data_IF_864397078960
#
_entry.id   IF_864397078960
#
_cell.length_a   1.000
_cell.length_b   1.000
_cell.length_c   1.000
_cell.angle_alpha   90.00
_cell.angle_beta   90.00
_cell.angle_gamma   90.00
#
_symmetry.space_group_name_H-M   'P 1'
#
loop_
_entity.id
_entity.type
_entity.pdbx_description
1 polymer ?
#
# COMPACT_ATOMS: atom_id res chain seq x y z
N UNK A 1 -30.37 -66.12 -33.59
CA UNK A 1 -30.99 -65.01 -34.52
C UNK A 1 -31.26 -63.92 -33.66
N UNK A 2 -30.70 -62.90 -34.11
CA UNK A 2 -30.75 -61.49 -33.46
C UNK A 2 -30.54 -60.85 -31.91
N UNK A 3 -29.39 -60.88 -31.44
CA UNK A 3 -28.66 -59.66 -30.81
C UNK A 3 -30.08 -58.67 -29.93
N UNK A 4 -29.99 -57.98 -28.68
CA UNK A 4 -30.47 -56.50 -28.45
C UNK A 4 -29.29 -56.86 -27.35
N UNK A 5 -27.94 -56.15 -26.94
CA UNK A 5 -27.65 -55.84 -25.75
C UNK A 5 -27.62 -54.25 -25.27
N UNK A 6 -28.70 -53.64 -24.95
CA UNK A 6 -29.07 -52.83 -24.05
C UNK A 6 -28.12 -51.87 -22.98
N UNK A 7 -26.98 -51.37 -23.61
CA UNK A 7 -25.89 -50.58 -22.84
C UNK A 7 -26.34 -49.64 -22.66
N UNK A 8 -26.87 -49.65 -21.21
CA UNK A 8 -27.26 -48.03 -20.44
C UNK A 8 -26.33 -47.06 -20.10
N UNK A 9 -25.38 -46.34 -21.17
CA UNK A 9 -24.22 -45.31 -20.37
C UNK A 9 -24.49 -44.23 -19.69
N UNK A 10 -25.05 -44.09 -18.01
CA UNK A 10 -25.02 -42.84 -17.47
C UNK A 10 -24.08 -42.24 -17.58
N UNK A 11 -24.23 -41.20 -18.15
CA UNK A 11 -22.71 -40.53 -18.56
C UNK A 11 -23.37 -39.31 -17.34
N UNK A 12 -22.63 -39.34 -16.26
CA UNK A 12 -22.41 -38.44 -15.39
C UNK A 12 -21.92 -37.20 -15.73
N UNK A 13 -22.35 -36.25 -16.65
CA UNK A 13 -21.68 -35.01 -16.93
C UNK A 13 -21.50 -33.59 -15.15
N UNK A 14 -20.14 -34.26 -14.91
CA UNK A 14 -19.56 -33.39 -13.41
C UNK A 14 -19.67 -31.84 -14.48
N UNK A 15 -20.93 -30.86 -13.68
CA UNK A 15 -20.73 -29.74 -14.30
C UNK A 15 -20.09 -28.79 -13.18
N UNK A 16 -18.69 -28.65 -13.14
CA UNK A 16 -18.22 -28.40 -12.14
C UNK A 16 -18.44 -26.48 -12.34
N UNK A 17 -19.41 -25.88 -12.09
CA UNK A 17 -20.04 -24.95 -11.37
C UNK A 17 -18.60 -23.98 -11.23
N UNK A 18 -17.96 -23.64 -11.72
CA UNK A 18 -17.03 -22.54 -11.83
C UNK A 18 -17.72 -21.28 -11.18
N UNK A 19 -17.50 -21.42 -9.99
CA UNK A 19 -18.71 -20.08 -9.28
C UNK A 19 -18.03 -18.80 -9.10
N UNK A 20 -16.72 -18.43 -10.00
CA UNK A 20 -16.16 -17.08 -9.91
C UNK A 20 -16.92 -16.49 -8.98
N UNK A 21 -17.45 -16.14 -8.14
CA UNK A 21 -17.60 -14.81 -7.01
C UNK A 21 -16.47 -14.09 -7.48
N UNK A 22 -16.81 -12.90 -7.97
CA UNK A 22 -15.96 -11.93 -8.24
C UNK A 22 -16.09 -10.69 -6.98
N UNK A 23 -15.59 -11.42 -6.03
CA UNK A 23 -15.47 -9.98 -4.61
C UNK A 23 -15.10 -9.44 -4.97
N UNK A 24 -16.33 -8.39 -4.60
CA UNK A 24 -16.20 -6.79 -4.80
C UNK A 24 -15.04 -6.48 -3.69
N UNK A 25 -13.66 -6.08 -4.24
CA UNK A 25 -13.09 -5.75 -3.09
C UNK A 25 -13.01 -4.20 -3.77
N UNK A 26 -12.95 -3.85 -1.94
CA UNK A 26 -13.07 -2.83 -1.26
C UNK A 26 -12.10 -2.11 -1.36
N UNK A 27 -12.04 -0.68 -1.48
CA UNK A 27 -10.54 0.30 -1.89
C UNK A 27 -9.56 0.10 -1.13
N UNK A 28 -9.99 0.21 0.27
CA UNK A 28 -9.16 -0.38 1.25
C UNK A 28 -8.20 -1.70 0.89
N UNK A 29 -9.01 -2.62 0.41
CA UNK A 29 -8.47 -4.14 0.02
C UNK A 29 -7.47 -3.97 -1.46
N UNK A 30 -8.35 -2.87 -2.15
CA UNK A 30 -7.17 -2.73 -3.43
C UNK A 30 -6.36 -2.24 -3.39
N UNK A 31 -5.83 -0.85 -2.59
CA UNK A 31 -4.75 -0.73 -1.92
C UNK A 31 -3.71 -1.30 -1.18
N UNK A 32 -4.54 -2.43 -0.26
CA UNK A 32 -3.50 -3.08 0.59
C UNK A 32 -3.04 -4.05 -0.33
N UNK A 33 -3.25 -4.60 -1.37
CA UNK A 33 -2.84 -5.46 -1.89
C UNK A 33 -1.58 -4.81 -2.99
N UNK A 34 -2.04 -3.23 -3.07
CA UNK A 34 -0.62 -2.29 -3.69
C UNK A 34 0.72 -2.69 -2.72
N UNK A 35 -0.02 -2.12 -1.74
CA UNK A 35 1.24 -2.12 -0.58
C UNK A 35 1.59 -3.65 -0.32
N UNK A 36 1.25 -4.70 -0.62
CA UNK A 36 1.58 -6.32 -0.54
C UNK A 36 2.41 -6.48 -1.69
N UNK A 37 2.39 -5.64 -2.66
CA UNK A 37 2.73 -6.38 -3.94
C UNK A 37 4.31 -5.90 -3.90
N UNK A 38 4.93 -6.79 -4.88
CA UNK A 38 7.10 -6.66 -4.87
C UNK A 38 7.07 -5.35 -5.26
N UNK A 39 8.82 -5.10 -5.18
CA UNK A 39 9.47 -4.32 -6.41
C UNK A 39 9.39 -3.04 -5.78
N UNK A 40 9.14 -3.02 -4.51
CA UNK A 40 9.47 -1.12 -3.73
C UNK A 40 11.00 -0.92 -3.48
N UNK A 41 11.41 0.04 -3.33
CA UNK A 41 12.79 0.42 -2.93
C UNK A 41 12.48 1.14 -1.66
N UNK A 42 13.71 0.80 -0.76
CA UNK A 42 14.08 1.36 0.28
C UNK A 42 14.38 2.77 0.33
N UNK A 43 13.71 3.97 1.01
CA UNK A 43 14.12 5.04 1.64
C UNK A 43 16.01 5.09 1.19
N UNK A 44 16.66 5.90 0.59
CA UNK A 44 18.05 6.03 0.14
C UNK A 44 18.70 4.47 -0.26
N UNK A 45 18.04 3.42 -0.54
CA UNK A 45 18.62 2.42 -0.80
C UNK A 45 18.46 0.94 0.64
N UNK A 46 18.15 2.10 1.61
CA UNK A 46 18.47 1.55 3.21
C UNK A 46 17.12 0.56 3.52
N UNK A 47 17.41 -0.63 3.55
CA UNK A 47 16.49 -1.76 4.01
C UNK A 47 16.85 -1.72 5.66
N UNK A 48 17.24 -0.95 6.20
CA UNK A 48 17.39 -1.52 8.03
C UNK A 48 16.42 -0.37 8.75
N UNK A 49 15.80 -1.26 9.43
CA UNK A 49 14.78 -0.91 10.64
C UNK A 49 15.97 0.25 11.16
N UNK A 50 14.48 1.60 11.53
CA UNK A 50 15.64 2.67 11.78
C UNK A 50 14.52 3.06 13.60
N UNK A 51 15.30 3.42 14.35
CA UNK A 51 14.48 3.65 15.52
C UNK A 51 13.95 5.48 15.32
N UNK A 52 12.69 5.36 15.12
CA UNK A 52 11.91 6.37 14.95
C UNK A 52 12.42 7.86 15.95
N UNK A 53 11.99 9.66 16.16
CA UNK A 53 12.04 10.20 16.42
C UNK A 53 10.46 10.30 17.43
N UNK A 54 10.26 11.60 18.37
CA UNK A 54 9.51 12.13 18.95
C UNK A 54 8.71 13.28 17.75
N UNK A 55 9.12 13.58 16.77
CA UNK A 55 8.52 14.31 15.56
C UNK A 55 8.18 13.45 14.32
N UNK A 56 8.39 12.41 14.17
CA UNK A 56 8.10 11.14 13.10
C UNK A 56 6.97 10.20 13.60
N UNK A 57 6.74 10.73 14.33
CA UNK A 57 4.76 9.61 14.66
C UNK A 57 4.75 8.62 14.02
N UNK A 58 3.68 8.28 14.89
CA UNK A 58 3.41 6.63 14.52
C UNK A 58 3.68 5.55 14.98
N UNK A 59 4.91 5.39 15.26
CA UNK A 59 5.59 4.22 15.57
C UNK A 59 7.07 4.50 16.21
N UNK A 60 8.00 3.91 17.35
CA UNK A 60 9.15 3.83 17.72
C UNK A 60 10.33 3.16 16.50
N UNK A 61 9.68 2.31 15.90
CA UNK A 61 10.28 2.07 14.86
C UNK A 61 9.76 1.66 13.59
N UNK A 62 10.69 2.18 12.44
CA UNK A 62 9.95 2.52 10.62
C UNK A 62 11.09 1.95 9.94
N UNK A 63 10.87 1.85 8.77
CA UNK A 63 11.13 2.29 7.41
C UNK A 63 9.81 2.31 6.33
N UNK A 64 10.64 3.26 5.40
CA UNK A 64 9.98 3.76 3.98
C UNK A 64 10.46 3.44 3.11
N UNK A 65 9.48 3.18 2.38
CA UNK A 65 9.44 2.11 0.55
C UNK A 65 8.68 3.03 -0.26
N UNK A 66 9.02 3.26 -1.46
CA UNK A 66 8.63 3.65 -2.45
C UNK A 66 8.59 2.67 -3.67
N UNK A 67 7.08 2.76 -4.15
CA UNK A 67 6.80 1.92 -5.64
C UNK A 67 8.27 2.52 -6.83
N UNK A 68 7.86 1.71 -7.97
CA UNK A 68 8.92 2.31 -8.32
C UNK A 68 8.97 3.68 -8.91
N UNK A 69 7.80 3.76 -9.38
CA UNK A 69 7.80 5.36 -10.16
C UNK A 69 7.99 6.69 -9.08
N UNK A 70 7.44 6.63 -7.76
CA UNK A 70 7.85 7.04 -6.43
C UNK A 70 9.00 7.49 -6.67
N UNK A 71 10.01 6.05 -6.67
CA UNK A 71 11.39 6.20 -6.30
C UNK A 71 12.02 6.96 -7.70
N UNK A 72 11.40 7.07 -8.51
CA UNK A 72 12.10 7.82 -9.65
C UNK A 72 12.14 9.16 -9.72
N UNK A 73 11.25 9.39 -9.09
CA UNK A 73 10.60 11.25 -8.88
C UNK A 73 12.32 11.31 -8.02
N UNK A 74 13.18 10.38 -6.99
CA UNK A 74 14.01 10.96 -6.14
C UNK A 74 15.07 11.14 -6.46
N UNK A 75 15.32 12.82 -7.30
CA UNK A 75 15.82 12.95 -7.89
C UNK A 75 17.63 14.43 -7.33
N UNK A 76 16.47 14.90 -5.57
CA UNK A 76 17.46 15.61 -4.97
C UNK A 76 17.72 14.91 -3.58
N UNK A 77 19.21 14.09 -3.60
CA UNK A 77 19.99 13.12 -3.12
C UNK A 77 19.02 12.33 -2.10
N UNK A 78 17.93 11.88 -3.10
CA UNK A 78 17.68 10.96 -2.01
C UNK A 78 16.29 11.21 -1.89
N UNK A 79 15.64 12.75 -2.17
CA UNK A 79 14.21 13.65 -2.02
C UNK A 79 13.59 14.32 -3.29
N UNK A 80 12.46 14.00 -3.49
CA UNK A 80 11.80 15.04 -4.72
C UNK A 80 12.52 16.44 -4.54
N UNK A 81 12.62 16.87 -5.87
CA UNK A 81 12.86 18.57 -5.54
C UNK A 81 12.46 19.21 -4.63
N UNK A 82 12.34 20.34 -3.93
CA UNK A 82 11.93 21.64 -3.54
C UNK A 82 10.87 22.23 -4.37
N UNK A 83 9.82 22.18 -3.71
CA UNK A 83 8.22 22.49 -4.54
C UNK A 83 7.75 21.96 -5.30
N UNK A 84 8.75 20.50 -5.85
CA UNK A 84 8.23 19.73 -6.70
C UNK A 84 7.17 18.44 -6.24
N UNK A 85 5.98 17.92 -7.24
CA UNK A 85 4.89 16.61 -6.47
C UNK A 85 5.95 15.70 -7.12
N UNK A 86 5.00 14.80 -6.44
CA UNK A 86 5.20 13.08 -7.04
C UNK A 86 4.57 12.80 -8.39
N UNK A 87 4.76 12.14 -8.97
CA UNK A 87 3.83 11.81 -9.96
C UNK A 87 2.67 11.31 -9.57
N UNK A 88 1.66 11.21 -10.25
CA UNK A 88 0.11 10.03 -10.21
C UNK A 88 0.97 8.72 -10.21
N UNK A 89 0.02 7.98 -9.60
CA UNK A 89 0.51 6.52 -9.06
C UNK A 89 1.69 6.23 -8.22
N UNK A 90 2.66 7.30 -7.75
CA UNK A 90 3.27 7.32 -6.80
C UNK A 90 2.91 6.83 -4.99
N UNK A 91 3.44 5.63 -4.60
CA UNK A 91 2.83 4.86 -3.29
C UNK A 91 3.91 4.97 -2.60
N UNK A 92 3.60 5.70 -1.49
CA UNK A 92 4.79 5.66 -0.34
C UNK A 92 4.37 4.82 0.99
N UNK A 93 4.99 4.04 1.32
CA UNK A 93 4.50 2.97 2.46
C UNK A 93 5.81 3.20 3.63
N UNK A 94 5.47 3.70 5.21
CA UNK A 94 6.23 3.74 5.90
C UNK A 94 5.66 1.88 6.52
N UNK A 95 6.76 1.58 6.96
CA UNK A 95 6.20 -0.15 7.74
C UNK A 95 6.56 0.80 9.15
N UNK A 96 5.93 0.19 10.17
CA UNK A 96 6.04 0.24 11.56
C UNK A 96 6.25 -1.08 12.29
N UNK A 97 7.48 -1.25 12.94
CA UNK A 97 7.88 -2.24 13.28
C UNK A 97 7.45 -2.34 15.02
N UNK A 98 7.31 -3.22 15.60
CA UNK A 98 7.19 -3.58 17.25
C UNK A 98 8.95 -3.21 17.71
N UNK A 99 9.91 -3.67 17.34
CA UNK A 99 11.33 -3.17 17.68
C UNK A 99 12.03 -3.42 16.13
N UNK A 100 13.74 -2.94 16.51
CA UNK A 100 14.67 -3.05 15.45
C UNK A 100 14.65 -4.46 14.82
N UNK A 101 14.07 -5.68 15.56
CA UNK A 101 14.68 -6.75 15.01
C UNK A 101 12.57 -7.53 14.85
N UNK A 102 11.94 -6.53 15.20
CA UNK A 102 10.57 -7.22 15.39
C UNK A 102 9.93 -7.25 14.04
N UNK A 103 8.78 -8.00 13.96
CA UNK A 103 7.69 -7.72 13.24
C UNK A 103 7.31 -6.52 12.79
N UNK A 104 6.66 -6.60 11.36
CA UNK A 104 5.46 -5.22 11.00
C UNK A 104 4.27 -5.39 11.79
N UNK A 105 3.66 -4.16 12.48
CA UNK A 105 2.64 -4.25 13.06
C UNK A 105 1.83 -3.51 12.60
N UNK A 106 1.68 -2.52 11.16
CA UNK A 106 1.48 -1.15 10.69
C UNK A 106 1.59 -0.81 9.32
N UNK A 107 0.95 -0.60 8.08
CA UNK A 107 1.64 0.28 7.26
C UNK A 107 0.99 1.42 7.25
N UNK A 108 1.41 2.66 7.16
CA UNK A 108 0.75 4.08 6.61
C UNK A 108 1.08 3.80 5.27
N UNK A 109 0.52 5.01 4.63
CA UNK A 109 0.53 4.56 3.18
C UNK A 109 -0.20 5.98 2.82
N UNK A 110 0.30 6.58 1.56
CA UNK A 110 0.11 7.63 0.71
C UNK A 110 0.37 7.23 -0.70
N UNK A 111 -0.92 7.17 -1.50
CA UNK A 111 -0.77 6.94 -2.84
C UNK A 111 -0.95 8.50 -3.80
N UNK A 112 -0.14 8.61 -4.43
CA UNK A 112 -0.81 9.81 -5.46
C UNK A 112 -1.98 9.74 -6.17
N UNK A 113 -2.88 10.84 -6.00
CA UNK A 113 -3.75 10.43 -6.84
C UNK A 113 -4.60 11.40 -7.15
N UNK A 114 -5.52 11.48 -8.23
CA UNK A 114 -6.28 12.76 -8.54
C UNK A 114 -8.13 12.25 -8.52
N UNK A 115 -8.23 11.20 -8.06
CA UNK A 115 -9.60 10.66 -7.75
C UNK A 115 -10.28 10.70 -6.48
N UNK A 116 -11.80 11.04 -6.64
CA UNK A 116 -12.25 11.35 -5.49
C UNK A 116 -12.27 11.12 -4.41
N UNK A 117 -11.52 9.81 -3.76
CA UNK A 117 -10.85 9.47 -2.48
C UNK A 117 -9.23 10.01 -2.52
N UNK A 118 -8.93 10.94 -3.12
CA UNK A 118 -7.97 11.66 -2.30
C UNK A 118 -7.91 12.99 -1.78
N UNK A 119 -7.28 13.55 -0.95
CA UNK A 119 -7.47 14.52 -0.27
C UNK A 119 -6.26 14.75 -0.31
N UNK A 120 -6.08 16.72 -0.61
CA UNK A 120 -4.55 16.99 -1.01
C UNK A 120 -3.59 16.12 -1.96
N UNK A 121 -4.39 15.65 -2.80
CA UNK A 121 -3.63 14.83 -3.75
C UNK A 121 -3.11 13.87 -3.48
N UNK A 122 -3.78 13.28 -2.14
CA UNK A 122 -3.00 11.81 -1.89
C UNK A 122 -4.37 11.02 -1.41
N UNK A 123 -4.56 9.85 -1.83
CA UNK A 123 -4.86 8.57 -0.99
C UNK A 123 -4.57 8.23 0.14
N UNK A 124 -5.22 8.39 1.58
CA UNK A 124 -4.35 8.03 2.79
C UNK A 124 -4.83 6.70 3.22
N UNK A 125 -4.24 6.11 3.93
CA UNK A 125 -4.77 4.67 5.06
C UNK A 125 -3.99 4.28 5.54
N UNK A 126 -4.03 3.62 6.57
CA UNK A 126 -3.37 2.97 8.19
C UNK A 126 -4.13 1.76 8.17
N UNK A 127 -3.16 0.36 7.75
CA UNK A 127 -3.41 -0.90 7.65
C UNK A 127 -2.35 -1.61 8.62
N UNK A 128 -3.11 -2.65 10.00
CA UNK A 128 -2.50 -3.47 10.40
C UNK A 128 -1.86 -4.73 9.23
N UNK A 129 -0.43 -5.43 9.97
CA UNK A 129 0.01 -6.10 9.29
C UNK A 129 -0.86 -7.35 8.73
N UNK A 130 -1.86 -7.71 9.01
CA UNK A 130 -2.43 -8.32 8.46
C UNK A 130 -3.98 -7.73 7.58
N UNK A 131 -3.58 -7.11 7.48
CA UNK A 131 -4.87 -5.85 6.33
C UNK A 131 -5.90 -5.29 7.03
N UNK A 132 -6.10 -5.69 8.22
CA UNK A 132 -7.56 -4.79 8.80
C UNK A 132 -7.41 -3.18 8.58
N UNK A 133 -8.10 -2.99 8.43
CA UNK A 133 -8.07 -1.53 8.36
C UNK A 133 -8.38 -0.49 9.75
N UNK A 134 -7.28 0.33 10.03
CA UNK A 134 -6.70 1.16 11.08
C UNK A 134 -7.44 2.50 10.40
N UNK A 135 -7.14 2.38 9.74
CA UNK A 135 -7.52 4.30 9.14
C UNK A 135 -7.63 3.49 7.76
N UNK A 136 -9.55 4.06 7.24
CA UNK A 136 -10.14 3.94 5.98
C UNK A 136 -9.36 4.91 4.83
N UNK A 137 -9.46 4.63 3.40
CA UNK A 137 -9.38 5.59 2.51
C UNK A 137 -10.45 6.55 2.22
N UNK A 138 -11.86 5.93 2.78
CA UNK A 138 -12.73 6.87 3.09
C UNK A 138 -12.84 8.27 4.00
N UNK A 139 -12.14 7.84 4.84
CA UNK A 139 -11.28 9.06 5.99
C UNK A 139 -10.50 10.18 5.27
N UNK A 140 -10.32 10.27 4.36
CA UNK A 140 -9.48 11.19 2.93
C UNK A 140 -8.60 11.77 4.02
N UNK A 141 -7.36 11.70 4.52
CA UNK A 141 -6.53 11.91 5.25
C UNK A 141 -6.79 13.19 6.72
N UNK A 142 -8.00 13.08 6.64
CA UNK A 142 -8.48 13.51 8.14
C UNK A 142 -7.44 14.19 9.23
N UNK A 143 -6.75 12.44 10.06
CA UNK A 143 -6.18 12.38 10.52
C UNK A 143 -4.80 12.54 10.48
N UNK A 144 -4.04 12.72 8.98
CA UNK A 144 -2.91 12.60 8.52
C UNK A 144 -2.18 13.94 7.73
N UNK A 145 -3.21 14.38 7.37
CA UNK A 145 -2.75 15.88 6.35
C UNK A 145 -2.15 16.90 7.55
N UNK A 146 -2.96 17.36 8.39
CA UNK A 146 -2.38 18.63 9.08
C UNK A 146 -1.35 17.78 9.92
N UNK A 147 -0.73 17.32 10.44
CA UNK A 147 0.62 16.76 10.45
C UNK A 147 1.71 16.45 8.91
N UNK A 148 0.99 16.03 8.38
CA UNK A 148 2.10 16.08 6.89
C UNK A 148 2.12 17.41 5.73
N UNK A 149 1.37 18.48 5.89
CA UNK A 149 1.44 19.85 5.24
C UNK A 149 2.95 20.55 5.54
N UNK A 150 3.64 20.20 6.69
CA UNK A 150 4.47 21.11 6.96
C UNK A 150 5.49 21.85 5.92
N UNK A 151 5.73 20.48 5.23
CA UNK A 151 7.33 20.61 3.97
C UNK A 151 6.54 21.13 2.85
N UNK A 152 7.80 21.59 2.43
CA UNK A 152 7.73 21.57 0.35
C UNK A 152 7.91 20.83 0.21
N UNK A 153 7.75 19.42 0.05
CA UNK A 153 8.32 18.36 -0.68
C UNK A 153 7.24 17.62 -0.49
N UNK A 154 5.77 18.10 -1.03
CA UNK A 154 4.76 16.85 -1.06
C UNK A 154 4.64 16.13 -0.06
N UNK A 155 4.15 16.44 0.87
CA UNK A 155 3.50 15.71 2.40
C UNK A 155 4.38 15.07 2.87
N UNK A 156 5.54 14.24 2.17
CA UNK A 156 6.21 13.56 2.51
C UNK A 156 7.46 13.80 3.50
N UNK A 157 6.93 13.55 5.18
CA UNK A 157 7.76 14.10 6.05
C UNK A 157 9.08 13.60 6.57
N UNK A 158 9.76 12.49 6.08
CA UNK A 158 10.64 11.52 5.87
C UNK A 158 12.02 12.35 5.56
N UNK A 159 11.82 13.33 4.48
CA UNK A 159 12.79 14.23 4.03
C UNK A 159 13.23 15.33 5.11
N UNK A 160 12.72 15.62 6.21
CA UNK A 160 13.09 16.63 7.37
C UNK A 160 13.44 16.06 8.39
N UNK A 161 13.45 14.64 8.45
CA UNK A 161 13.37 14.00 9.64
C UNK A 161 14.51 13.51 9.78
N UNK A 162 14.90 12.80 8.53
CA UNK A 162 15.93 11.76 8.30
C UNK A 162 16.64 11.81 7.17
N UNK A 163 17.66 13.13 6.78
CA UNK A 163 18.27 13.37 5.58
C UNK A 163 19.52 12.42 5.07
#
# INVERSE_FOLDING_TARGET
MKTYLTLFVLSVTLYVLSSCQKEETTIDAALFKEVEAGGFIYYQGDNTVQQSNVQSGHSAYFRVRYNPIAFAALTDSGKIPIGSSFPEGSLVVKEQYSSITGSIKKFAVMKKSNTSEASAGWVWAEYNADGSVNVSVSKKGETCIGCHTINSRDYNRIFDLYP
#
